data_IF_322560106441
#
_entry.id   IF_322560106441
#
_cell.length_a   1.000
_cell.length_b   1.000
_cell.length_c   1.000
_cell.angle_alpha   90.00
_cell.angle_beta   90.00
_cell.angle_gamma   90.00
#
_symmetry.space_group_name_H-M   'P 1'
#
loop_
_entity.id
_entity.type
_entity.pdbx_description
1 polymer ?
#
# COMPACT_ATOMS: atom_id res chain seq x y z
N UNK A 1 5.36 0.47 8.58
CA UNK A 1 4.11 0.03 8.66
C UNK A 1 4.79 -1.36 8.32
N UNK A 2 5.57 -1.89 7.65
CA UNK A 2 5.22 -3.29 7.21
C UNK A 2 5.98 -4.00 8.28
N UNK A 3 7.25 -3.37 8.87
CA UNK A 3 8.41 -3.91 10.45
C UNK A 3 7.00 -4.31 11.33
N UNK A 4 5.60 -3.43 11.71
CA UNK A 4 4.74 -3.58 12.72
C UNK A 4 3.54 -4.69 12.54
N UNK A 5 3.12 -4.52 11.21
CA UNK A 5 2.66 -5.94 10.51
C UNK A 5 3.22 -7.29 10.28
N UNK A 6 4.41 -7.01 10.66
CA UNK A 6 5.44 -8.81 10.46
C UNK A 6 4.90 -8.99 12.61
N UNK A 7 5.79 -7.91 13.02
CA UNK A 7 4.99 -8.06 14.69
C UNK A 7 3.83 -8.94 14.92
N UNK A 8 3.08 -8.19 14.63
CA UNK A 8 1.59 -8.39 14.83
C UNK A 8 1.26 -9.93 14.38
N UNK A 9 1.79 -10.00 13.23
CA UNK A 9 1.73 -11.96 12.35
C UNK A 9 2.17 -11.35 11.65
N UNK A 10 2.97 -12.60 10.84
CA UNK A 10 3.89 -12.63 9.52
C UNK A 10 3.29 -12.96 8.23
N UNK A 11 2.12 -13.74 8.53
CA UNK A 11 0.49 -14.02 7.94
C UNK A 11 0.24 -12.60 7.62
N UNK A 12 -0.30 -12.33 8.45
CA UNK A 12 -1.29 -10.47 7.70
C UNK A 12 -0.49 -9.82 6.82
N UNK A 13 0.95 -9.66 6.58
CA UNK A 13 1.96 -9.42 6.13
C UNK A 13 1.70 -10.11 4.54
N UNK A 14 2.23 -11.32 5.08
CA UNK A 14 2.09 -12.21 3.74
C UNK A 14 1.03 -12.21 2.97
N UNK A 15 -0.54 -12.00 3.49
CA UNK A 15 -1.70 -11.96 2.92
C UNK A 15 -1.93 -10.24 2.60
N UNK A 16 -0.68 -9.40 2.49
CA UNK A 16 -1.25 -8.06 1.97
C UNK A 16 -0.40 -8.37 0.66
N UNK A 17 0.65 -9.38 0.09
CA UNK A 17 0.98 -9.86 -1.47
C UNK A 17 0.09 -10.01 -2.14
N UNK A 18 -0.35 -11.57 -1.49
CA UNK A 18 -1.95 -11.52 -2.85
C UNK A 18 -2.87 -11.40 -1.97
N UNK A 19 -3.51 -10.01 -3.66
CA UNK A 19 -4.51 -9.27 -2.99
C UNK A 19 -5.69 -10.57 -2.77
N UNK A 20 -6.15 -10.32 -2.03
CA UNK A 20 -7.71 -11.12 -1.42
C UNK A 20 -8.69 -10.42 -1.97
N UNK A 21 -9.17 -11.53 -3.13
CA UNK A 21 -10.45 -11.69 -3.58
C UNK A 21 -11.25 -12.84 -3.08
N UNK A 22 -12.70 -12.44 -2.93
CA UNK A 22 -13.68 -13.51 -3.22
C UNK A 22 -13.63 -14.29 -3.22
N UNK A 23 -14.22 -15.63 -2.93
CA UNK A 23 -14.14 -17.14 -3.25
C UNK A 23 -15.30 -16.92 -4.10
N UNK A 24 -15.03 -17.77 -5.13
CA UNK A 24 -16.21 -18.27 -6.40
C UNK A 24 -16.27 -19.35 -6.51
N UNK A 25 -17.49 -19.71 -7.37
CA UNK A 25 -18.00 -21.01 -7.67
C UNK A 25 -18.27 -21.39 -8.88
N UNK A 26 -18.31 -22.15 -10.21
CA UNK A 26 -18.56 -22.28 -10.99
C UNK A 26 -19.87 -23.12 -11.01
N UNK A 27 -21.03 -22.13 -11.65
CA UNK A 27 -22.60 -22.98 -11.96
C UNK A 27 -22.32 -23.90 -12.72
N UNK A 28 -23.51 -24.93 -12.85
CA UNK A 28 -23.95 -26.05 -13.59
C UNK A 28 -23.71 -25.17 -15.43
N UNK A 29 -23.74 -23.93 -15.23
CA UNK A 29 -23.78 -23.16 -17.15
C UNK A 29 -21.88 -22.84 -16.90
N UNK A 30 -21.05 -23.23 -16.28
CA UNK A 30 -19.83 -22.63 -15.97
C UNK A 30 -19.67 -21.39 -15.72
N UNK A 31 -20.74 -20.59 -15.41
CA UNK A 31 -20.87 -19.29 -15.28
C UNK A 31 -20.19 -18.38 -13.72
N UNK A 32 -18.95 -18.08 -13.26
CA UNK A 32 -18.55 -17.46 -12.11
C UNK A 32 -19.42 -16.71 -11.18
N UNK A 33 -19.82 -17.55 -10.27
CA UNK A 33 -20.33 -16.64 -9.07
C UNK A 33 -19.83 -16.41 -7.50
N UNK A 34 -19.72 -15.56 -6.92
CA UNK A 34 -19.98 -15.82 -5.45
C UNK A 34 -20.36 -16.60 -4.94
N UNK A 35 -18.95 -17.41 -3.97
CA UNK A 35 -19.16 -19.12 -3.63
C UNK A 35 -19.64 -18.43 -1.96
N UNK A 36 -21.27 -18.95 -1.65
CA UNK A 36 -21.63 -18.35 -0.43
C UNK A 36 -20.25 -18.92 0.83
N UNK A 37 -20.81 -18.33 1.95
CA UNK A 37 -19.42 -17.77 3.21
C UNK A 37 -19.73 -19.47 3.81
N UNK A 38 -20.95 -20.27 3.69
CA UNK A 38 -21.11 -21.37 4.34
C UNK A 38 -20.62 -22.74 3.64
N UNK A 39 -20.13 -22.47 2.17
CA UNK A 39 -19.87 -23.08 1.79
C UNK A 39 -18.14 -22.82 1.49
N UNK A 40 -17.45 -21.94 2.10
CA UNK A 40 -16.16 -22.06 2.02
C UNK A 40 -15.51 -23.04 2.46
N UNK A 41 -13.88 -23.36 2.07
CA UNK A 41 -13.21 -24.38 2.49
C UNK A 41 -12.67 -23.80 3.96
N UNK A 42 -11.81 -24.61 4.70
CA UNK A 42 -11.05 -24.32 5.43
C UNK A 42 -9.90 -23.24 5.24
N UNK A 43 -9.14 -23.24 3.76
CA UNK A 43 -8.32 -22.80 3.18
C UNK A 43 -9.13 -20.71 3.07
N UNK A 44 -9.86 -20.96 2.60
CA UNK A 44 -10.51 -20.02 1.84
C UNK A 44 -10.69 -19.21 2.99
N UNK A 45 -11.52 -19.96 3.85
CA UNK A 45 -11.62 -18.86 5.09
C UNK A 45 -10.50 -18.56 6.02
N UNK A 46 -9.08 -19.16 6.32
CA UNK A 46 -8.44 -18.95 6.89
C UNK A 46 -7.69 -17.95 6.05
N UNK A 47 -7.42 -17.65 4.55
CA UNK A 47 -7.25 -16.17 3.88
C UNK A 47 -7.91 -15.28 4.13
N UNK A 48 -9.50 -15.63 4.32
CA UNK A 48 -10.12 -14.15 4.76
C UNK A 48 -9.72 -13.87 6.12
N UNK A 49 -9.85 -14.58 7.04
CA UNK A 49 -9.72 -14.23 8.44
C UNK A 49 -8.22 -13.53 8.62
N UNK A 50 -6.76 -13.70 7.95
CA UNK A 50 -5.76 -13.08 7.72
C UNK A 50 -5.59 -11.92 7.39
N UNK A 51 -7.12 -11.41 6.03
CA UNK A 51 -6.92 -10.27 5.41
C UNK A 51 -7.68 -9.40 6.32
N UNK A 52 -8.41 -9.87 7.10
CA UNK A 52 -9.68 -9.17 8.03
C UNK A 52 -8.50 -8.32 8.80
N UNK A 53 -8.08 -9.67 9.83
CA UNK A 53 -6.92 -9.13 10.58
C UNK A 53 -5.95 -7.68 9.91
N UNK A 54 -5.51 -8.06 8.60
CA UNK A 54 -4.41 -6.77 8.16
C UNK A 54 -5.21 -5.61 8.31
N UNK A 55 -6.26 -6.01 7.81
CA UNK A 55 -7.32 -4.66 7.62
C UNK A 55 -7.44 -3.86 9.07
N UNK A 56 -7.91 -4.74 9.70
CA UNK A 56 -7.93 -4.05 11.38
C UNK A 56 -6.75 -3.78 12.01
N UNK A 57 -5.55 -4.33 11.24
CA UNK A 57 -4.26 -3.47 12.18
C UNK A 57 -4.08 -2.41 10.95
N UNK A 58 -4.64 -2.05 9.93
CA UNK A 58 -4.23 -0.91 9.29
C UNK A 58 -4.86 -0.02 9.56
N UNK A 59 -6.60 0.11 9.68
CA UNK A 59 -7.14 0.94 10.22
C UNK A 59 -7.01 1.44 11.83
N UNK A 60 -6.43 0.89 12.64
CA UNK A 60 -6.07 1.29 14.54
C UNK A 60 -4.78 1.97 13.53
N UNK A 61 -3.99 2.29 12.86
CA UNK A 61 -3.07 3.11 13.27
C UNK A 61 -3.04 4.31 12.42
N UNK A 62 -4.17 4.37 11.57
CA UNK A 62 -4.19 5.50 11.15
C UNK A 62 -5.40 6.66 11.72
N UNK A 63 -5.49 7.90 10.99
CA UNK A 63 -6.19 9.06 11.59
C UNK A 63 -7.51 8.88 10.77
N UNK A 64 -8.14 9.86 11.31
CA UNK A 64 -9.73 9.81 11.01
C UNK A 64 -10.05 10.15 9.43
N UNK A 65 -9.07 11.41 8.91
CA UNK A 65 -8.84 11.59 7.93
C UNK A 65 -9.09 10.92 6.57
N UNK A 66 -7.67 9.89 7.19
CA UNK A 66 -7.29 8.56 6.13
C UNK A 66 -8.27 7.35 6.41
N UNK A 67 -9.04 7.43 7.59
CA UNK A 67 -9.61 6.20 7.88
C UNK A 67 -11.05 6.29 6.57
N UNK A 68 -11.61 7.56 6.39
CA UNK A 68 -12.60 7.79 5.88
C UNK A 68 -12.43 7.65 4.21
N UNK A 69 -11.30 7.68 4.02
CA UNK A 69 -10.67 7.33 2.41
C UNK A 69 -10.52 5.79 1.85
N UNK A 70 -10.59 4.72 3.14
CA UNK A 70 -10.24 3.54 3.02
C UNK A 70 -11.02 2.48 3.95
N UNK A 71 -12.24 2.78 4.00
CA UNK A 71 -13.48 2.46 5.35
C UNK A 71 -13.74 1.73 4.38
N UNK A 72 -14.05 1.66 3.26
CA UNK A 72 -14.89 0.67 2.16
C UNK A 72 -14.10 -0.48 1.53
N UNK A 73 -12.62 -0.72 1.60
CA UNK A 73 -11.96 -1.19 0.95
C UNK A 73 -11.94 -2.43 1.70
N UNK A 74 -12.27 -3.77 1.32
CA UNK A 74 -12.88 -4.77 1.13
C UNK A 74 -10.97 -5.67 1.83
N UNK A 75 -9.83 -5.08 0.66
CA UNK A 75 -8.44 -5.90 0.81
C UNK A 75 -7.74 -5.34 1.01
N UNK A 76 -7.30 -6.04 2.76
CA UNK A 76 -5.55 -5.59 2.92
C UNK A 76 -4.76 -4.59 1.73
N UNK A 77 -4.58 -5.44 0.94
CA UNK A 77 -3.58 -5.08 -0.12
C UNK A 77 -4.27 -3.62 -1.12
N UNK A 78 -5.45 -3.50 -1.24
CA UNK A 78 -5.86 -2.10 -1.77
C UNK A 78 -5.79 -0.97 -0.54
N UNK A 79 -6.12 -1.51 0.39
CA UNK A 79 -6.02 -0.44 1.36
C UNK A 79 -4.53 -0.02 1.99
N UNK A 80 -3.90 -1.17 2.04
CA UNK A 80 -1.83 -0.58 1.82
C UNK A 80 -1.30 0.34 0.81
N UNK A 81 -1.79 -0.59 -0.64
CA UNK A 81 -1.55 0.70 -2.28
C UNK A 81 -2.00 1.82 -1.66
N UNK A 82 -2.73 2.30 -1.30
CA UNK A 82 -3.62 3.41 -1.00
C UNK A 82 -2.80 4.23 0.16
N UNK A 83 -2.58 3.71 1.49
CA UNK A 83 -1.71 3.93 2.34
C UNK A 83 -0.01 4.70 1.88
N UNK A 84 0.02 3.10 0.84
CA UNK A 84 1.80 3.63 0.44
C UNK A 84 1.54 4.95 -0.48
N UNK A 85 0.58 5.57 -1.63
CA UNK A 85 0.04 6.62 -2.62
C UNK A 85 -0.02 7.63 -1.61
N UNK A 86 -0.55 7.63 -0.50
CA UNK A 86 -1.06 8.79 0.62
C UNK A 86 0.16 9.74 1.38
N UNK A 87 1.13 8.53 1.76
CA UNK A 87 2.35 8.77 2.45
C UNK A 87 3.45 8.79 1.80
N UNK A 88 3.97 8.28 1.00
CA UNK A 88 4.81 8.83 0.08
C UNK A 88 4.87 9.15 -1.69
N UNK A 89 3.40 9.84 -1.15
CA UNK A 89 3.44 10.38 -2.62
C UNK A 89 2.77 9.45 -3.85
N UNK A 90 2.24 9.80 -5.18
CA UNK A 90 2.22 8.88 -6.55
C UNK A 90 3.66 8.56 -7.27
N UNK A 91 4.11 7.84 -8.15
CA UNK A 91 5.20 8.04 -9.18
C UNK A 91 5.67 9.47 -9.42
N UNK A 92 4.54 9.77 -9.89
CA UNK A 92 4.19 11.46 -10.54
C UNK A 92 4.94 11.69 -9.47
N UNK A 93 4.58 12.34 -8.43
CA UNK A 93 5.14 13.41 -7.30
C UNK A 93 6.62 13.38 -7.62
N UNK A 94 6.90 12.16 -7.28
CA UNK A 94 8.35 11.95 -7.12
C UNK A 94 9.14 12.12 -8.18
N UNK A 95 8.60 11.56 -9.26
CA UNK A 95 9.47 12.11 -10.82
C UNK A 95 9.02 13.59 -10.92
N UNK A 96 8.77 14.20 -10.31
CA UNK A 96 8.18 16.13 -10.62
C UNK A 96 9.02 16.28 -9.54
N UNK A 97 9.43 15.78 -8.12
CA UNK A 97 10.76 16.42 -7.26
C UNK A 97 12.09 15.76 -7.39
N UNK A 98 12.42 14.88 -8.45
CA UNK A 98 13.55 14.21 -8.99
C UNK A 98 14.03 15.40 -9.86
N UNK A 99 12.93 15.60 -11.04
CA UNK A 99 12.69 16.72 -11.91
C UNK A 99 13.22 18.01 -11.52
N UNK A 100 13.03 18.44 -10.60
CA UNK A 100 13.39 19.83 -9.65
C UNK A 100 14.72 19.67 -9.21
N UNK A 101 14.86 18.94 -8.51
CA UNK A 101 16.14 18.53 -7.91
C UNK A 101 17.43 18.50 -8.92
N UNK A 102 16.80 18.16 -10.16
CA UNK A 102 17.99 17.88 -11.39
C UNK A 102 17.74 19.25 -11.92
N UNK A 103 17.05 19.62 -12.17
CA UNK A 103 16.65 21.46 -12.75
C UNK A 103 17.94 22.19 -11.68
N UNK A 104 17.41 21.97 -10.26
CA UNK A 104 18.31 22.96 -9.54
C UNK A 104 19.90 22.60 -9.65
N UNK A 105 20.29 21.39 -9.70
CA UNK A 105 21.59 21.00 -9.53
C UNK A 105 22.24 21.12 -10.73
N UNK A 106 21.46 21.14 -12.05
CA UNK A 106 21.47 21.90 -13.34
C UNK A 106 22.38 22.85 -13.39
N UNK A 107 21.73 23.57 -12.51
CA UNK A 107 21.45 25.51 -12.84
C UNK A 107 23.12 25.62 -11.26
N UNK A 108 22.87 24.79 -10.77
CA UNK A 108 24.24 25.04 -10.03
C UNK A 108 25.20 25.42 -10.78
N UNK A 109 25.93 26.50 -9.81
CA UNK A 109 26.81 27.03 -10.31
C UNK A 109 27.76 28.29 -9.84
N UNK A 110 29.06 28.56 -9.49
CA UNK A 110 29.31 29.09 -8.62
C UNK A 110 29.42 30.61 -8.91
N UNK A 111 29.32 31.14 -7.77
CA UNK A 111 29.30 32.82 -7.55
C UNK A 111 30.62 33.22 -8.13
N UNK A 112 30.86 34.68 -8.67
CA UNK A 112 31.92 35.10 -8.77
C UNK A 112 32.92 35.40 -7.48
N UNK A 113 32.46 35.54 -6.38
CA UNK A 113 32.75 35.96 -5.26
C UNK A 113 33.11 34.21 -3.78
N UNK A 114 32.23 33.40 -4.61
CA UNK A 114 32.22 32.11 -3.75
C UNK A 114 34.09 31.30 -4.16
N UNK A 115 34.70 30.47 -2.91
CA UNK A 115 35.58 30.13 -3.13
C UNK A 115 35.35 28.34 -3.81
N UNK A 116 36.34 27.85 -3.98
CA UNK A 116 35.67 26.29 -4.62
C UNK A 116 35.25 25.35 -3.21
N UNK A 117 35.89 25.51 -1.83
CA UNK A 117 35.60 25.25 -0.83
C UNK A 117 34.64 25.01 -0.46
N UNK A 118 33.86 26.33 -0.45
CA UNK A 118 32.35 26.96 0.03
C UNK A 118 31.10 26.87 -1.00
N UNK A 119 31.81 26.24 -2.38
CA UNK A 119 30.76 25.73 -3.16
C UNK A 119 30.34 24.45 -3.12
N UNK A 120 31.62 23.29 -2.67
CA UNK A 120 31.48 22.10 -2.49
C UNK A 120 30.83 21.43 -0.94
N UNK A 121 30.03 22.47 -0.30
CA UNK A 121 29.86 22.19 1.03
C UNK A 121 28.05 22.30 1.09
#
# INVERSE_FOLDING_TARGET
MEAFLMSLDMRCWRAIIPRWEHPTEKDETEKVTRKSELKWTSEEDDVVVVNSRALNALFNVIDLNIFKLINTCKSAKVTWDILKVTFEGTSKVKISLLQILTSHFEALQMTEEETIDEFNV
#
